data_IF_703675792149
#
_entry.id   IF_703675792149
#
_cell.length_a   1.000
_cell.length_b   1.000
_cell.length_c   1.000
_cell.angle_alpha   90.00
_cell.angle_beta   90.00
_cell.angle_gamma   90.00
#
_symmetry.space_group_name_H-M   'P 1'
#
loop_
_entity.id
_entity.type
_entity.pdbx_description
1 polymer ?
#
# COMPACT_ATOMS: atom_id res chain seq x y z
N UNK A 1 -21.63 4.91 -5.46
CA UNK A 1 -21.81 5.84 -4.63
C UNK A 1 -23.27 6.67 -4.14
N UNK A 2 -23.64 7.16 -5.34
CA UNK A 2 -25.08 7.69 -5.30
C UNK A 2 -26.37 6.53 -4.56
N UNK A 3 -26.49 5.42 -5.28
CA UNK A 3 -26.81 4.41 -4.76
C UNK A 3 -26.67 4.06 -3.21
N UNK A 4 -25.57 4.46 -2.98
CA UNK A 4 -25.09 3.71 -0.99
C UNK A 4 -25.78 5.36 -0.46
N UNK A 5 -25.81 6.30 -0.74
CA UNK A 5 -26.26 7.74 -0.10
C UNK A 5 -28.04 7.76 -0.17
N UNK A 6 -28.91 7.08 -0.96
CA UNK A 6 -30.39 6.80 -1.15
C UNK A 6 -30.72 5.57 -0.68
N UNK A 7 -29.76 4.28 -0.88
CA UNK A 7 -30.44 3.53 -0.64
C UNK A 7 -29.67 2.46 0.88
N UNK A 8 -28.33 3.16 1.09
CA UNK A 8 -27.86 2.67 2.32
C UNK A 8 -26.57 1.76 1.90
N UNK A 9 -26.91 1.32 0.73
CA UNK A 9 -25.91 0.26 0.21
C UNK A 9 -25.32 0.21 -1.05
N UNK A 10 -24.70 -0.12 -1.52
CA UNK A 10 -23.68 -0.04 -2.59
C UNK A 10 -22.49 -1.33 -3.05
N UNK A 11 -22.16 -1.44 -3.95
CA UNK A 11 -21.55 -3.15 -4.48
C UNK A 11 -20.46 -1.96 -5.26
N UNK A 12 -19.07 -2.44 -4.75
CA UNK A 12 -17.64 -1.51 -4.85
C UNK A 12 -17.37 -2.88 -5.80
N UNK A 13 -16.85 -2.55 -7.29
CA UNK A 13 -15.93 -3.58 -7.83
C UNK A 13 -14.28 -3.04 -7.27
N UNK A 14 -13.33 -4.25 -7.78
CA UNK A 14 -12.11 -4.29 -7.18
C UNK A 14 -11.40 -2.92 -7.79
N UNK A 15 -11.50 -2.46 -9.65
CA UNK A 15 -11.01 -1.91 -10.01
C UNK A 15 -11.39 -0.27 -9.24
N UNK A 16 -12.37 -0.28 -8.89
CA UNK A 16 -13.13 0.95 -8.30
C UNK A 16 -12.89 1.43 -7.00
N UNK A 17 -12.15 0.52 -6.50
CA UNK A 17 -12.21 0.46 -4.94
C UNK A 17 -11.09 1.82 -4.39
N UNK A 18 -10.26 2.17 -5.22
CA UNK A 18 -9.32 3.62 -4.32
C UNK A 18 -10.38 4.67 -5.09
N UNK A 19 -10.47 5.00 -6.04
CA UNK A 19 -11.61 5.94 -6.36
C UNK A 19 -12.91 6.11 -5.11
N UNK A 20 -13.43 4.94 -5.24
CA UNK A 20 -14.76 4.80 -4.02
C UNK A 20 -14.01 4.93 -2.46
N UNK A 21 -12.72 4.81 -2.17
CA UNK A 21 -12.33 5.37 -0.71
C UNK A 21 -12.30 6.66 -1.07
N UNK A 22 -11.56 7.54 -1.81
CA UNK A 22 -11.13 9.00 -2.06
C UNK A 22 -12.25 9.81 -2.08
N UNK A 23 -13.62 9.14 -3.07
CA UNK A 23 -14.91 10.03 -2.84
C UNK A 23 -15.40 9.35 -1.37
N UNK A 24 -15.50 8.48 -0.72
CA UNK A 24 -16.08 8.06 0.68
C UNK A 24 -15.35 9.70 1.35
N UNK A 25 -14.06 9.30 1.15
CA UNK A 25 -12.90 10.80 2.37
C UNK A 25 -13.30 11.88 2.54
N UNK A 26 -13.71 12.17 0.78
CA UNK A 26 -14.04 13.95 0.62
C UNK A 26 -15.30 13.61 0.71
N UNK A 27 -16.07 13.16 0.85
CA UNK A 27 -18.14 13.47 1.82
C UNK A 27 -17.94 12.73 2.83
N UNK A 28 -17.01 12.50 3.70
CA UNK A 28 -17.07 12.42 4.69
C UNK A 28 -18.15 11.36 5.67
N UNK A 29 -18.18 10.01 4.49
CA UNK A 29 -18.89 9.10 4.75
C UNK A 29 -17.84 7.91 5.65
N UNK A 30 -18.23 8.01 6.79
CA UNK A 30 -17.10 6.83 7.34
C UNK A 30 -17.57 5.42 7.51
N UNK A 31 -18.61 4.63 7.48
CA UNK A 31 -19.21 4.11 6.96
C UNK A 31 -18.85 3.60 5.68
N UNK A 32 -18.96 4.00 4.63
CA UNK A 32 -18.17 3.52 3.57
C UNK A 32 -16.58 3.72 3.34
N UNK A 33 -16.35 4.88 3.96
CA UNK A 33 -14.60 4.88 4.18
C UNK A 33 -14.08 3.14 5.10
N UNK A 34 -14.14 3.00 6.13
CA UNK A 34 -14.42 1.80 7.04
C UNK A 34 -14.96 0.49 5.74
N UNK A 35 -15.99 0.62 5.09
CA UNK A 35 -16.08 -0.97 4.34
C UNK A 35 -14.84 -0.99 3.32
N UNK A 36 -14.83 0.35 2.58
CA UNK A 36 -13.15 0.33 1.53
C UNK A 36 -12.24 -0.14 1.87
N UNK A 37 -11.60 0.11 3.28
CA UNK A 37 -10.56 -0.41 3.89
C UNK A 37 -10.72 -1.44 4.39
N UNK A 38 -11.75 -2.29 4.43
CA UNK A 38 -11.67 -3.73 4.70
C UNK A 38 -11.81 -4.19 3.10
N UNK A 39 -12.31 -4.12 2.47
CA UNK A 39 -12.28 -4.72 1.49
C UNK A 39 -11.01 -5.35 0.95
N UNK A 40 -9.71 -3.67 0.86
CA UNK A 40 -8.45 -3.25 0.69
C UNK A 40 -7.89 -4.56 1.35
N UNK A 41 -8.44 -4.51 2.53
CA UNK A 41 -7.12 -4.99 3.47
C UNK A 41 -7.48 -6.96 2.94
N UNK A 42 -8.95 -7.38 2.71
CA UNK A 42 -9.34 -8.50 2.43
C UNK A 42 -8.73 -8.93 0.91
N UNK A 43 -7.99 -7.73 0.10
CA UNK A 43 -7.55 -8.07 -0.85
C UNK A 43 -5.89 -7.71 -1.06
N UNK A 44 -5.39 -7.62 0.39
CA UNK A 44 -4.06 -7.02 0.64
C UNK A 44 -2.61 -8.22 0.21
N UNK A 45 -1.89 -7.87 -0.71
CA UNK A 45 -0.90 -8.91 -0.58
C UNK A 45 0.36 -8.49 -0.93
N UNK A 46 1.55 -8.58 -1.02
CA UNK A 46 3.23 -8.49 -1.45
C UNK A 46 3.13 -7.20 -2.24
N UNK A 47 2.47 -7.72 -3.51
CA UNK A 47 2.32 -6.82 -4.81
C UNK A 47 1.34 -5.38 -4.64
N UNK A 48 0.86 -5.45 -3.57
CA UNK A 48 0.18 -4.09 -3.33
C UNK A 48 -0.08 -3.89 -2.09
N UNK A 49 0.82 -4.34 -1.19
CA UNK A 49 0.80 -3.73 0.49
C UNK A 49 1.67 -1.99 0.32
N UNK A 50 2.37 -2.39 -0.77
CA UNK A 50 3.10 -0.41 -0.66
C UNK A 50 2.04 0.86 -0.98
N UNK A 51 1.22 0.61 -2.13
CA UNK A 51 0.41 1.29 -2.48
C UNK A 51 -0.44 0.86 -1.56
N UNK A 52 -0.97 0.08 -1.10
CA UNK A 52 -2.33 0.20 0.27
C UNK A 52 -1.27 1.32 1.68
N UNK A 53 -0.64 0.65 1.58
CA UNK A 53 0.29 1.78 2.54
C UNK A 53 -0.02 3.31 2.21
N UNK A 54 0.50 3.59 1.16
CA UNK A 54 0.42 5.29 1.18
C UNK A 54 -1.44 5.64 1.39
N UNK A 55 -1.99 4.93 0.54
CA UNK A 55 -3.66 5.10 1.01
C UNK A 55 -3.88 5.49 2.29
N UNK A 56 -3.32 4.21 3.01
CA UNK A 56 -3.71 4.29 4.48
C UNK A 56 -3.53 5.33 5.30
N UNK A 57 -1.87 5.71 4.97
CA UNK A 57 -1.22 6.95 5.31
C UNK A 57 -2.19 8.79 5.08
N UNK A 58 -2.61 8.30 3.72
CA UNK A 58 -3.29 9.64 3.56
C UNK A 58 -4.44 9.64 3.54
N UNK A 59 -5.32 8.85 4.34
CA UNK A 59 -6.34 8.49 4.41
C UNK A 59 -6.51 8.59 6.02
N UNK A 60 -5.43 8.36 6.50
CA UNK A 60 -5.43 8.28 8.23
C UNK A 60 -6.26 7.16 8.57
N UNK A 61 -5.97 5.77 8.33
CA UNK A 61 -6.64 4.17 8.38
C UNK A 61 -5.34 3.83 9.32
N UNK A 62 -5.03 3.98 10.27
CA UNK A 62 -4.34 3.42 11.13
C UNK A 62 -4.28 1.37 10.93
N UNK A 63 -5.35 1.21 10.87
CA UNK A 63 -5.57 -0.59 11.18
C UNK A 63 -5.18 -0.96 9.77
N UNK A 64 -5.70 -0.22 8.51
CA UNK A 64 -5.13 -1.01 6.90
C UNK A 64 -3.45 -0.64 6.96
N UNK A 65 -3.28 0.43 7.58
CA UNK A 65 -1.45 0.51 7.59
C UNK A 65 -0.67 -0.78 7.88
N UNK A 66 -1.01 -0.78 9.57
CA UNK A 66 -0.26 -2.08 10.22
C UNK A 66 -0.49 -3.50 8.99
N UNK A 67 -1.77 -3.63 8.74
CA UNK A 67 -1.97 -4.99 7.83
C UNK A 67 -1.04 -4.79 6.82
N UNK A 68 -1.04 -3.60 6.24
CA UNK A 68 -0.23 -3.53 4.91
C UNK A 68 1.26 -3.44 5.25
N UNK A 69 1.95 -2.65 6.14
CA UNK A 69 3.20 -3.14 6.71
C UNK A 69 3.68 -4.13 7.05
N UNK A 70 2.58 -5.17 7.99
CA UNK A 70 2.84 -6.71 7.76
C UNK A 70 3.09 -7.45 6.65
N UNK A 71 2.17 -7.50 5.72
CA UNK A 71 1.97 -7.65 4.61
C UNK A 71 3.82 -7.32 3.69
N UNK A 72 4.03 -6.22 3.88
CA UNK A 72 5.18 -6.23 2.72
C UNK A 72 6.51 -6.64 4.40
N UNK A 73 6.32 -6.66 4.83
CA UNK A 73 7.40 -7.30 5.63
C UNK A 73 7.75 -8.86 5.51
N UNK A 74 6.50 -9.10 5.70
CA UNK A 74 6.07 -10.87 5.15
C UNK A 74 6.98 -10.96 3.64
N UNK A 75 6.91 -10.70 3.11
CA UNK A 75 7.17 -10.37 1.31
C UNK A 75 7.94 -9.55 0.62
N UNK A 76 9.19 -9.20 1.53
CA UNK A 76 9.68 -7.79 1.40
C UNK A 76 10.36 -8.29 -0.04
N UNK A 77 10.75 -9.49 -0.17
CA UNK A 77 11.72 -9.55 -1.99
C UNK A 77 10.94 -9.80 -2.77
N UNK A 78 9.46 -9.83 -2.72
CA UNK A 78 8.38 -9.74 -3.94
C UNK A 78 7.84 -8.22 -3.68
N UNK A 79 8.35 -7.28 -3.36
CA UNK A 79 7.70 -5.79 -3.05
C UNK A 79 7.91 -4.94 -4.46
N UNK A 80 7.74 -4.49 -5.32
CA UNK A 80 7.69 -3.72 -6.68
C UNK A 80 8.24 -2.55 -6.21
N UNK A 81 10.01 -2.55 -6.59
CA UNK A 81 10.89 -1.80 -6.77
C UNK A 81 10.31 -0.31 -7.03
N UNK A 82 9.61 -0.33 -8.09
CA UNK A 82 9.28 0.88 -8.61
C UNK A 82 8.20 1.98 -8.25
N UNK A 83 7.72 1.30 -6.64
CA UNK A 83 6.53 1.09 -6.37
C UNK A 83 6.96 2.17 -4.46
N UNK A 84 7.91 1.62 -4.24
CA UNK A 84 8.72 1.52 -3.44
C UNK A 84 9.30 3.47 -2.90
N UNK A 85 8.47 4.50 -1.87
CA UNK A 85 9.06 5.78 -1.59
C UNK A 85 10.47 5.27 -0.67
N UNK A 86 11.28 5.91 -0.88
CA UNK A 86 12.66 6.26 0.29
C UNK A 86 11.76 5.84 1.87
N UNK A 87 11.26 6.77 1.88
CA UNK A 87 10.06 6.89 3.52
C UNK A 87 10.36 5.17 3.77
N UNK A 88 9.28 4.62 2.84
CA UNK A 88 9.12 3.41 3.20
C UNK A 88 10.14 2.21 3.10
N UNK A 89 11.06 2.30 2.16
CA UNK A 89 12.05 1.53 2.22
C UNK A 89 12.87 1.68 3.81
N UNK A 90 13.14 2.73 4.18
CA UNK A 90 13.69 3.20 5.32
C UNK A 90 13.23 2.38 6.86
N UNK A 91 11.68 2.95 6.25
CA UNK A 91 11.02 2.23 7.38
C UNK A 91 10.71 0.84 7.28
N UNK A 92 10.67 -0.04 6.49
CA UNK A 92 10.93 -1.72 6.10
C UNK A 92 12.42 -2.25 6.52
N UNK A 93 13.18 -1.38 6.40
CA UNK A 93 14.68 -2.09 6.81
C UNK A 93 15.29 -1.38 7.91
N UNK A 94 14.43 -0.50 8.36
CA UNK A 94 14.22 -0.58 10.44
C UNK A 94 14.00 -1.53 11.08
N UNK A 95 12.63 -2.38 10.53
CA UNK A 95 11.91 -2.90 11.14
C UNK A 95 12.72 -4.33 11.72
N UNK A 96 13.24 -4.55 13.05
CA UNK A 96 13.49 -6.02 13.28
C UNK A 96 12.33 -7.45 12.81
N UNK A 97 11.11 -7.09 12.61
CA UNK A 97 10.66 -7.79 12.13
C UNK A 97 10.41 -8.32 10.54
N UNK A 98 11.09 -7.66 9.90
CA UNK A 98 11.26 -8.06 8.17
C UNK A 98 11.74 -9.22 7.96
N UNK A 99 11.10 -10.52 7.29
CA UNK A 99 11.40 -11.58 6.85
C UNK A 99 11.79 -11.34 5.63
N UNK A 100 13.08 -12.00 5.89
CA UNK A 100 13.90 -12.24 4.08
C UNK A 100 15.16 -13.49 5.00
N UNK A 101 15.19 -14.02 3.60
CA UNK A 101 16.02 -15.19 4.26
C UNK A 101 17.38 -15.15 4.75
N UNK A 102 17.54 -13.78 4.13
CA UNK A 102 19.24 -13.19 4.90
C UNK A 102 19.22 -12.12 4.69
N UNK A 103 20.34 -10.97 5.60
CA UNK A 103 20.68 -9.82 5.10
C UNK A 103 20.76 -9.32 3.82
N UNK A 104 21.19 -10.32 2.93
CA UNK A 104 22.23 -10.41 1.93
C UNK A 104 20.90 -10.51 0.53
N UNK A 105 19.79 -10.86 0.43
CA UNK A 105 18.53 -10.58 0.14
C UNK A 105 18.01 -9.18 0.27
N UNK A 106 17.80 -8.71 1.17
CA UNK A 106 17.88 -7.31 1.99
C UNK A 106 18.48 -6.06 0.83
N UNK A 107 19.63 -6.73 1.33
CA UNK A 107 21.09 -5.73 0.43
C UNK A 107 20.55 -5.59 -1.01
N UNK A 108 20.69 -6.60 -1.69
CA UNK A 108 20.16 -6.80 -2.96
C UNK A 108 19.18 -5.83 -3.46
N UNK A 109 17.59 -6.41 -2.75
CA UNK A 109 16.76 -5.55 -3.03
C UNK A 109 16.94 -4.10 -3.23
N UNK A 110 17.46 -3.52 -2.04
CA UNK A 110 18.09 -2.04 -1.69
C UNK A 110 18.24 -1.52 -3.02
N UNK A 111 19.52 -2.43 -3.32
CA UNK A 111 20.37 -2.07 -4.66
C UNK A 111 19.77 -1.87 -5.44
N UNK A 112 19.06 -2.84 -6.16
CA UNK A 112 17.99 -3.12 -7.30
C UNK A 112 16.97 -1.85 -7.28
N UNK A 113 16.49 -1.51 -6.10
CA UNK A 113 15.69 -0.22 -5.65
C UNK A 113 16.28 1.27 -5.92
N UNK A 114 17.38 1.22 -5.51
CA UNK A 114 18.26 2.28 -5.96
C UNK A 114 18.46 2.32 -7.55
N UNK A 115 19.16 1.58 -7.77
CA UNK A 115 18.86 1.44 -9.49
C UNK A 115 17.52 1.71 -10.53
N UNK A 116 16.74 0.88 -9.36
CA UNK A 116 15.40 1.84 -10.88
C UNK A 116 15.12 2.95 -10.31
N UNK A 117 15.07 3.42 -9.37
CA UNK A 117 14.97 4.85 -8.75
C UNK A 117 15.76 6.02 -9.51
N UNK A 118 16.81 6.00 -9.72
CA UNK A 118 18.14 6.85 -10.40
C UNK A 118 18.00 6.31 -11.71
N UNK A 119 17.30 6.97 -12.44
CA UNK A 119 17.08 7.01 -14.07
C UNK A 119 18.30 7.30 -14.54
N UNK A 120 19.43 6.49 -15.21
CA UNK A 120 20.77 6.26 -15.47
C UNK A 120 21.45 7.67 -16.09
N UNK A 121 22.47 8.18 -15.33
CA UNK A 121 22.91 9.14 -15.48
C UNK A 121 23.63 9.12 -17.03
N UNK A 122 22.84 7.97 -17.68
CA UNK A 122 23.97 7.76 -18.91
C UNK A 122 23.02 9.03 -20.40
N UNK A 123 22.10 9.20 -20.22
CA UNK A 123 21.08 10.42 -21.16
C UNK A 123 22.05 12.02 -21.33
N UNK A 124 23.13 12.45 -20.53
CA UNK A 124 23.87 13.76 -20.84
C UNK A 124 24.77 13.16 -22.25
#
# INVERSE_FOLDING_TARGET
LLAFIYEGSCKVEAGLLTEMLDASARLVIDPLKAACAYAMQSQLGPCNALDVWRLADLYTLPALEKAAVESALGGFEELPLQLASSAQVLTLVQEDRLVAKNEEAVFQWVARWQEAVQPTEAEL
#
